data_IF_072071886739
#
_entry.id   IF_072071886739
#
_cell.length_a   1.000
_cell.length_b   1.000
_cell.length_c   1.000
_cell.angle_alpha   90.00
_cell.angle_beta   90.00
_cell.angle_gamma   90.00
#
_symmetry.space_group_name_H-M   'P 1'
#
loop_
_entity.id
_entity.type
_entity.pdbx_description
1 polymer ?
#
# COMPACT_ATOMS: atom_id res chain seq x y z
N UNK A 1 -20.88 16.53 -11.49
CA UNK A 1 -19.40 16.05 -10.47
C UNK A 1 -20.23 15.95 -9.08
N UNK A 2 -20.19 14.65 -8.36
CA UNK A 2 -20.27 14.51 -7.13
C UNK A 2 -19.48 15.78 -6.16
N UNK A 3 -19.84 15.65 -5.08
CA UNK A 3 -18.61 16.94 -4.53
C UNK A 3 -18.73 15.97 -3.64
N UNK A 4 -17.38 16.38 -2.50
CA UNK A 4 -17.32 16.06 -1.08
C UNK A 4 -18.14 15.97 -0.22
N UNK A 5 -18.55 15.36 0.86
CA UNK A 5 -19.71 15.73 1.47
C UNK A 5 -19.17 16.53 2.71
N UNK A 6 -17.76 16.59 3.04
CA UNK A 6 -17.70 17.67 4.30
C UNK A 6 -17.53 19.13 4.04
N UNK A 7 -16.94 19.50 2.77
CA UNK A 7 -16.55 20.64 2.42
C UNK A 7 -17.31 21.26 0.96
N UNK A 8 -18.29 20.32 0.12
CA UNK A 8 -18.56 20.30 -1.35
C UNK A 8 -17.71 20.40 -2.81
N UNK A 9 -16.09 20.07 -2.45
CA UNK A 9 -15.55 20.61 -3.31
C UNK A 9 -14.98 19.48 -4.15
N UNK A 10 -15.00 19.52 -5.14
CA UNK A 10 -15.12 18.75 -6.46
C UNK A 10 -14.00 18.57 -7.00
N UNK A 11 -12.18 18.55 -5.96
CA UNK A 11 -11.39 18.49 -7.02
C UNK A 11 -10.51 17.77 -5.46
N UNK A 12 -9.80 17.22 -5.05
CA UNK A 12 -9.06 16.37 -4.03
C UNK A 12 -7.87 18.14 -3.25
N UNK A 13 -7.11 18.16 -4.66
CA UNK A 13 -6.11 19.29 -4.21
C UNK A 13 -6.97 20.71 -3.47
N UNK A 14 -8.22 20.55 -3.64
CA UNK A 14 -8.76 21.66 -2.07
C UNK A 14 -8.61 21.41 -0.61
N UNK A 15 -8.58 20.00 -0.31
CA UNK A 15 -8.18 19.51 0.75
C UNK A 15 -6.87 19.52 0.85
N UNK A 16 -5.78 19.59 -0.14
CA UNK A 16 -4.49 20.00 0.34
C UNK A 16 -4.33 21.31 0.87
N UNK A 17 -4.66 22.21 0.13
CA UNK A 17 -4.68 23.44 -0.06
C UNK A 17 -5.55 24.06 1.12
N UNK A 18 -6.53 23.59 1.95
CA UNK A 18 -7.34 23.66 2.90
C UNK A 18 -6.14 22.98 4.27
N UNK A 19 -5.77 21.98 4.22
CA UNK A 19 -4.60 21.54 5.07
C UNK A 19 -3.18 22.13 5.12
N UNK A 20 -2.95 23.09 3.93
CA UNK A 20 -1.93 23.56 3.74
C UNK A 20 -1.56 24.89 2.89
N UNK A 21 -2.15 25.99 2.72
CA UNK A 21 -2.41 26.80 1.45
C UNK A 21 -1.18 27.04 0.52
N UNK A 22 -0.07 26.97 1.06
CA UNK A 22 1.22 26.70 -0.16
C UNK A 22 1.63 25.73 -0.64
N UNK A 23 0.67 24.44 -0.50
CA UNK A 23 0.70 23.19 -0.85
C UNK A 23 1.58 23.07 -2.67
N UNK A 24 3.07 22.83 -2.87
CA UNK A 24 3.70 22.62 -3.91
C UNK A 24 3.58 21.12 -4.77
N UNK A 25 2.85 19.93 -3.55
CA UNK A 25 3.18 18.13 -4.02
C UNK A 25 2.35 17.93 -5.04
N UNK A 26 2.10 16.34 -5.26
CA UNK A 26 1.46 15.76 -5.87
C UNK A 26 0.30 15.43 -5.19
N UNK A 27 -1.25 15.81 -5.34
CA UNK A 27 -2.29 15.82 -5.10
C UNK A 27 -2.60 14.06 -4.98
N UNK A 28 -1.91 13.22 -4.49
CA UNK A 28 -2.52 11.63 -4.38
C UNK A 28 -3.83 11.07 -3.34
N UNK A 29 -4.37 10.31 -4.15
CA UNK A 29 -4.96 9.15 -3.36
C UNK A 29 -4.15 7.82 -3.13
N UNK A 30 -4.27 7.76 -1.47
CA UNK A 30 -5.36 7.71 -0.64
C UNK A 30 -5.01 8.87 0.26
N UNK A 31 -5.95 9.33 0.86
CA UNK A 31 -5.98 10.22 1.74
C UNK A 31 -6.52 10.33 2.95
N UNK A 32 -5.85 10.19 4.48
CA UNK A 32 -6.50 10.16 5.57
C UNK A 32 -6.82 11.42 6.30
N UNK A 33 -7.90 11.76 6.12
CA UNK A 33 -8.67 13.34 6.76
C UNK A 33 -9.19 13.38 8.05
N UNK A 34 -8.53 13.98 9.12
CA UNK A 34 -8.72 14.45 10.54
C UNK A 34 -9.65 15.30 10.48
N UNK A 35 -11.45 15.00 10.58
CA UNK A 35 -11.90 16.23 11.02
C UNK A 35 -11.98 17.19 12.01
N UNK A 36 -11.43 16.58 12.92
CA UNK A 36 -11.65 16.96 13.86
C UNK A 36 -10.74 18.18 13.93
N UNK A 37 -9.50 18.50 13.35
CA UNK A 37 -8.57 19.32 13.45
C UNK A 37 -8.17 20.14 11.77
N UNK A 38 -9.49 19.06 10.86
CA UNK A 38 -9.00 19.79 9.67
C UNK A 38 -7.95 19.67 9.05
N UNK A 39 -7.47 18.73 8.80
CA UNK A 39 -5.93 18.45 8.39
C UNK A 39 -5.91 17.08 8.05
N UNK A 40 -4.94 17.03 7.04
CA UNK A 40 -4.39 15.85 6.24
C UNK A 40 -3.54 15.09 7.09
N UNK A 41 -3.44 13.95 7.90
CA UNK A 41 -3.00 12.91 8.36
C UNK A 41 -2.32 11.95 8.19
N UNK A 42 -2.42 11.57 6.69
CA UNK A 42 -1.54 10.66 5.90
C UNK A 42 -1.99 10.11 5.09
N UNK A 43 -1.18 10.02 3.88
CA UNK A 43 -1.28 10.36 2.36
C UNK A 43 -0.49 9.26 1.86
N UNK A 44 0.47 8.13 2.71
CA UNK A 44 0.78 6.89 2.30
C UNK A 44 0.70 5.88 2.62
N UNK A 45 0.06 5.61 1.69
CA UNK A 45 -0.83 3.95 1.34
C UNK A 45 -0.16 2.89 2.43
N UNK A 46 1.07 2.66 2.11
CA UNK A 46 1.82 1.38 3.01
C UNK A 46 1.76 1.49 4.47
N UNK A 47 1.76 2.74 5.33
CA UNK A 47 1.71 3.65 6.30
C UNK A 47 0.22 3.32 6.83
N UNK A 48 -0.40 3.81 5.71
CA UNK A 48 -2.19 3.68 5.78
C UNK A 48 -2.81 2.30 6.55
N UNK A 49 -2.03 1.61 5.90
CA UNK A 49 -2.83 0.16 5.95
C UNK A 49 -2.50 -0.35 7.43
N UNK A 50 -1.17 -0.31 7.76
CA UNK A 50 -0.32 -0.56 9.01
C UNK A 50 -1.25 0.02 10.14
N UNK A 51 -0.98 0.93 9.98
CA UNK A 51 -2.20 2.18 10.98
C UNK A 51 -3.62 1.22 11.16
N UNK A 52 -4.77 1.11 10.09
CA UNK A 52 -5.62 0.51 9.98
C UNK A 52 -5.48 -0.92 10.77
N UNK A 53 -5.05 -1.68 10.25
CA UNK A 53 -4.67 -2.55 11.28
C UNK A 53 -4.58 -2.90 12.32
N UNK A 54 -4.43 -1.96 13.30
CA UNK A 54 -3.90 -1.85 14.83
C UNK A 54 -4.67 -0.84 15.68
N UNK A 55 -4.55 0.41 14.80
CA UNK A 55 -4.78 1.65 15.62
C UNK A 55 -6.53 1.92 15.91
N UNK A 56 -7.58 1.18 15.70
CA UNK A 56 -8.64 0.84 15.90
C UNK A 56 -9.24 -1.10 16.61
N UNK A 57 -8.00 -1.52 16.87
CA UNK A 57 -8.43 -2.99 17.52
C UNK A 57 -9.19 -2.96 18.97
N UNK A 58 -9.08 -1.53 19.75
CA UNK A 58 -9.87 -1.09 20.94
C UNK A 58 -11.16 -1.11 20.08
N UNK A 59 -11.71 -1.39 19.48
CA UNK A 59 -12.95 -0.54 18.84
C UNK A 59 -13.58 -1.41 18.60
N UNK A 60 -13.26 -2.73 18.07
CA UNK A 60 -13.76 -4.14 17.36
C UNK A 60 -13.31 -5.46 18.28
N UNK A 61 -14.70 -5.88 18.27
CA UNK A 61 -14.50 -7.86 18.39
C UNK A 61 -13.62 -7.83 18.75
N UNK A 62 -13.24 -8.65 19.47
CA UNK A 62 -12.03 -9.25 19.72
C UNK A 62 -11.68 -10.32 18.93
N UNK A 63 -12.76 -11.40 18.50
CA UNK A 63 -12.30 -12.18 17.39
C UNK A 63 -11.78 -11.31 16.01
N UNK A 64 -11.66 -10.18 15.92
CA UNK A 64 -11.39 -9.27 14.72
C UNK A 64 -10.39 -8.12 14.99
N UNK A 65 -9.51 -8.25 15.89
CA UNK A 65 -8.55 -7.28 16.38
C UNK A 65 -7.37 -8.33 15.99
N UNK A 66 -6.00 -7.62 14.94
CA UNK A 66 -5.34 -7.97 14.31
C UNK A 66 -4.89 -9.01 15.05
N UNK A 67 -4.45 -8.95 15.75
CA UNK A 67 -3.51 -10.40 16.89
C UNK A 67 -4.76 -11.75 16.82
N UNK A 68 -5.61 -11.71 17.05
CA UNK A 68 -6.39 -12.46 16.72
C UNK A 68 -7.18 -13.41 15.68
N UNK A 69 -6.36 -12.23 14.61
CA UNK A 69 -6.68 -12.78 13.18
C UNK A 69 -5.99 -14.24 12.59
N UNK A 70 -6.63 -15.43 11.91
CA UNK A 70 -5.69 -16.38 11.35
C UNK A 70 -4.22 -16.19 10.78
N UNK A 71 -3.10 -16.53 11.40
CA UNK A 71 -2.04 -16.04 11.26
C UNK A 71 -1.46 -15.36 11.92
N UNK A 72 -1.75 -14.56 12.73
CA UNK A 72 -0.92 -13.45 13.72
C UNK A 72 -1.37 -12.09 13.32
N UNK A 73 -2.82 -12.01 12.21
CA UNK A 73 -2.70 -10.35 11.37
C UNK A 73 -2.21 -10.53 9.80
N UNK A 74 -2.38 -9.51 9.38
CA UNK A 74 -1.78 -8.59 8.09
C UNK A 74 0.21 -8.53 8.39
N UNK A 75 0.35 -8.04 9.38
CA UNK A 75 1.39 -8.23 9.99
C UNK A 75 2.33 -8.69 11.10
N UNK A 76 2.23 -10.05 11.49
CA UNK A 76 2.54 -10.72 12.53
C UNK A 76 3.88 -10.51 12.98
N UNK A 77 4.71 -10.84 14.06
CA UNK A 77 5.83 -10.58 14.28
C UNK A 77 6.69 -11.30 13.69
N UNK A 78 6.82 -12.67 13.52
CA UNK A 78 7.71 -13.31 13.80
C UNK A 78 7.93 -13.65 11.73
N UNK A 79 7.24 -12.58 10.90
CA UNK A 79 7.16 -12.55 9.53
C UNK A 79 7.27 -11.50 9.27
N UNK A 80 7.50 -10.37 10.08
CA UNK A 80 7.65 -8.92 9.66
C UNK A 80 9.05 -8.62 8.76
N UNK A 81 10.39 -9.41 9.22
CA UNK A 81 11.51 -8.88 8.35
C UNK A 81 11.65 -9.64 6.82
N UNK A 82 10.94 -11.00 6.80
CA UNK A 82 10.27 -11.37 5.38
C UNK A 82 9.43 -11.05 4.66
N UNK A 83 8.55 -10.14 5.39
CA UNK A 83 7.40 -9.32 4.94
C UNK A 83 8.22 -7.70 3.65
N UNK A 84 8.89 -7.34 5.20
CA UNK A 84 9.36 -6.02 4.91
C UNK A 84 10.44 -6.13 3.42
N UNK A 85 11.09 -6.90 3.61
CA UNK A 85 12.26 -7.30 2.64
C UNK A 85 11.71 -7.86 1.23
N UNK A 86 10.54 -8.49 1.28
CA UNK A 86 9.51 -8.86 -0.15
C UNK A 86 9.03 -7.21 -0.42
N UNK A 87 8.53 -6.67 0.19
CA UNK A 87 7.68 -5.91 -0.13
C UNK A 87 8.63 -4.39 -0.86
N UNK A 88 9.86 -4.08 -0.41
CA UNK A 88 10.53 -3.22 -0.78
C UNK A 88 10.87 -3.79 -2.12
N UNK A 89 11.30 -4.88 -2.87
CA UNK A 89 11.52 -5.24 -4.36
C UNK A 89 10.47 -4.97 -4.89
N UNK A 90 9.04 -6.00 -4.54
CA UNK A 90 7.83 -6.09 -4.94
C UNK A 90 7.22 -4.38 -5.13
N UNK A 91 7.47 -3.80 -4.06
CA UNK A 91 7.35 -2.02 -4.88
C UNK A 91 7.73 -1.78 -5.28
N UNK A 92 9.37 -1.34 -5.66
CA UNK A 92 10.51 -0.82 -6.47
C UNK A 92 10.18 -1.62 -7.71
N UNK A 93 9.97 -2.81 -8.33
CA UNK A 93 9.97 -3.79 -9.35
C UNK A 93 8.55 -4.28 -10.52
N UNK A 94 7.56 -4.02 -9.20
CA UNK A 94 6.29 -4.38 -9.87
C UNK A 94 5.59 -3.52 -9.86
N UNK A 95 4.82 -3.22 -7.86
CA UNK A 95 3.84 -2.26 -7.84
C UNK A 95 4.71 -0.79 -8.83
N UNK A 96 5.88 0.01 -8.22
CA UNK A 96 6.27 0.93 -9.46
C UNK A 96 6.51 0.84 -10.59
N UNK A 97 7.02 -0.79 -10.54
CA UNK A 97 7.82 -1.11 -12.06
C UNK A 97 6.84 -0.91 -13.56
N UNK A 98 5.73 -1.11 -13.20
CA UNK A 98 4.29 -1.29 -13.89
C UNK A 98 4.21 0.19 -14.53
N UNK A 99 4.26 1.24 -13.71
CA UNK A 99 4.21 2.72 -13.67
C UNK A 99 5.55 2.84 -15.00
N UNK A 100 6.77 2.68 -13.92
CA UNK A 100 8.25 2.57 -14.65
C UNK A 100 7.98 2.61 -16.06
N UNK A 101 7.32 1.44 -16.61
CA UNK A 101 7.59 0.79 -17.98
C UNK A 101 6.47 1.37 -18.66
N UNK A 102 5.59 1.59 -18.21
CA UNK A 102 4.41 2.23 -19.02
C UNK A 102 4.52 3.98 -19.57
N UNK A 103 5.10 4.62 -18.52
CA UNK A 103 5.56 6.16 -18.45
C UNK A 103 7.25 6.28 -19.09
N UNK A 104 7.62 5.11 -19.43
CA UNK A 104 9.34 4.85 -20.65
C UNK A 104 8.94 5.92 -21.83
N UNK A 105 9.51 7.24 -22.05
CA UNK A 105 9.55 7.90 -23.03
C UNK A 105 10.61 7.69 -24.53
N UNK A 106 11.55 6.75 -23.92
CA UNK A 106 12.86 5.90 -24.88
C UNK A 106 12.32 4.53 -24.56
N UNK A 107 12.92 3.86 -25.73
CA UNK A 107 12.97 2.27 -25.65
C UNK A 107 14.06 1.38 -24.64
N UNK A 108 15.05 2.38 -24.27
CA UNK A 108 16.32 2.09 -23.50
C UNK A 108 15.55 2.37 -22.01
N UNK A 109 15.06 3.49 -21.62
CA UNK A 109 13.69 3.16 -20.33
C UNK A 109 12.73 2.46 -20.42
N UNK A 110 12.49 1.91 -21.07
CA UNK A 110 10.95 0.71 -21.29
C UNK A 110 11.95 -0.46 -20.74
N UNK A 111 13.12 -1.29 -21.86
CA UNK A 111 13.46 -2.31 -21.35
C UNK A 111 13.99 -2.58 -20.15
N UNK A 112 15.01 -1.49 -19.75
CA UNK A 112 15.60 -1.17 -18.45
C UNK A 112 14.19 -1.56 -17.23
N UNK A 113 13.42 -1.66 -17.70
CA UNK A 113 12.25 -1.35 -16.41
C UNK A 113 11.18 -3.19 -16.40
N UNK A 114 10.75 -3.23 -17.72
CA UNK A 114 10.21 -3.84 -18.50
C UNK A 114 10.86 -5.38 -17.57
N UNK A 115 12.19 -5.57 -18.09
CA UNK A 115 13.00 -6.96 -18.02
C UNK A 115 13.13 -7.26 -16.69
N UNK A 116 13.62 -6.45 -15.25
CA UNK A 116 13.00 -6.20 -14.13
C UNK A 116 11.82 -6.59 -13.30
N UNK A 117 10.90 -6.39 -14.19
CA UNK A 117 9.61 -6.12 -13.40
C UNK A 117 9.52 -8.39 -13.89
N UNK A 118 9.86 -8.68 -15.13
CA UNK A 118 9.43 -9.72 -15.61
C UNK A 118 9.96 -10.30 -14.79
N UNK A 119 11.20 -10.65 -14.04
CA UNK A 119 12.05 -11.38 -13.54
C UNK A 119 11.90 -10.76 -12.32
N UNK A 120 11.08 -10.18 -11.40
CA UNK A 120 10.64 -10.03 -10.54
C UNK A 120 9.45 -10.91 -10.27
N UNK A 121 8.26 -10.99 -11.45
CA UNK A 121 6.99 -11.74 -11.30
C UNK A 121 7.78 -13.39 -11.33
N UNK A 122 8.50 -13.70 -12.43
CA UNK A 122 9.63 -15.14 -11.95
C UNK A 122 9.98 -15.31 -10.64
N UNK A 123 10.58 -14.58 -9.67
CA UNK A 123 10.82 -14.54 -8.69
C UNK A 123 9.71 -15.00 -7.79
N UNK A 124 8.47 -14.34 -7.51
CA UNK A 124 7.27 -14.28 -6.92
C UNK A 124 6.63 -15.87 -7.46
N UNK A 125 6.57 -16.24 -8.77
CA UNK A 125 5.79 -17.15 -9.39
C UNK A 125 6.92 -18.49 -8.42
N UNK A 126 8.31 -18.58 -8.69
CA UNK A 126 9.47 -19.46 -7.82
C UNK A 126 8.62 -19.44 -6.32
N UNK A 127 8.68 -18.39 -6.00
CA UNK A 127 8.53 -18.28 -3.83
C UNK A 127 7.56 -19.04 -3.77
N UNK A 128 6.01 -19.00 -4.75
CA UNK A 128 4.67 -19.80 -4.81
C UNK A 128 4.86 -21.33 -4.53
N UNK A 129 5.53 -21.40 -5.86
CA UNK A 129 5.75 -22.73 -6.15
C UNK A 129 6.68 -23.28 -5.20
N UNK A 130 8.02 -22.87 -4.64
CA UNK A 130 8.55 -23.71 -3.73
C UNK A 130 8.20 -23.85 -2.37
N UNK A 131 7.63 -22.77 -2.06
CA UNK A 131 6.82 -22.99 -0.84
C UNK A 131 5.80 -24.29 -0.75
N UNK A 132 4.80 -24.22 -1.54
CA UNK A 132 3.48 -25.10 -1.68
C UNK A 132 2.40 -24.22 -0.90
N UNK A 133 2.71 -23.14 -0.48
CA UNK A 133 2.19 -22.74 0.35
C UNK A 133 0.64 -21.68 -0.17
N UNK A 134 -0.45 -21.63 0.15
CA UNK A 134 -1.78 -20.88 -0.59
C UNK A 134 -1.22 -19.61 -0.61
N UNK A 135 -0.60 -18.76 -0.12
CA UNK A 135 -0.06 -17.19 0.14
C UNK A 135 1.62 -17.11 0.13
N UNK A 136 2.09 -15.90 0.02
CA UNK A 136 3.88 -15.58 -0.07
C UNK A 136 4.18 -15.99 1.77
N UNK A 137 3.66 -15.90 2.43
CA UNK A 137 4.12 -16.31 3.92
C UNK A 137 3.55 -17.45 4.67
N UNK A 138 2.65 -18.58 4.14
CA UNK A 138 1.65 -19.33 4.21
C UNK A 138 0.48 -19.37 4.17
N UNK A 139 -0.37 -20.18 4.97
CA UNK A 139 -1.68 -20.49 4.62
C UNK A 139 -2.85 -19.33 5.01
N UNK A 140 -1.93 -17.89 5.54
CA UNK A 140 -2.72 -16.83 6.00
C UNK A 140 -2.28 -15.69 4.79
N UNK A 141 -3.41 -14.63 4.69
CA UNK A 141 -2.99 -13.39 4.11
C UNK A 141 -2.38 -12.96 4.66
N UNK A 142 -1.01 -11.57 4.13
CA UNK A 142 -0.65 -10.62 4.98
C UNK A 142 -0.20 -9.44 4.14
N UNK A 143 -0.01 -8.34 4.93
CA UNK A 143 0.08 -7.09 3.99
C UNK A 143 1.42 -7.51 2.91
N UNK A 144 1.48 -8.59 2.60
CA UNK A 144 2.80 -8.54 1.02
C UNK A 144 1.65 -9.43 0.24
N UNK A 145 0.69 -9.67 0.23
CA UNK A 145 -0.40 -10.42 -0.47
C UNK A 145 -1.33 -9.38 -0.88
N UNK A 146 -1.70 -8.51 0.31
CA UNK A 146 -2.63 -7.08 -0.25
C UNK A 146 -2.07 -6.13 -1.01
N UNK A 147 -0.54 -5.76 -1.20
CA UNK A 147 0.61 -4.76 -1.77
C UNK A 147 0.73 -5.41 -3.55
#
# INVERSE_FOLDING_TARGET
MEKDPLYGFTKLSALYFKAKPDYEGRYTVPLIWDKKTETIVNNESSEIIRMLFTAFDEFLPESEREVNKPGGGYYPENLRKEIDEMNEWVYDKINNGVYKTGFASTQEAYLSNVVPLFESLDRVEKHLSDRGTKYLFGDHITEADIR
#
